data_IF_161116278390
#
_entry.id   IF_161116278390
#
_cell.length_a   1.000
_cell.length_b   1.000
_cell.length_c   1.000
_cell.angle_alpha   90.00
_cell.angle_beta   90.00
_cell.angle_gamma   90.00
#
_symmetry.space_group_name_H-M   'P 1'
#
loop_
_entity.id
_entity.type
_entity.pdbx_description
1 polymer ?
#
# COMPACT_ATOMS: atom_id res chain seq x y z
N UNK A 1 -21.35 53.53 -49.16
CA UNK A 1 -22.49 53.23 -48.05
C UNK A 1 -22.48 51.83 -47.51
N UNK A 2 -22.23 50.77 -47.17
CA UNK A 2 -22.89 49.70 -46.95
C UNK A 2 -22.47 49.74 -45.32
N UNK A 3 -24.15 49.54 -44.81
CA UNK A 3 -24.81 49.95 -43.30
C UNK A 3 -24.73 48.26 -42.86
N UNK A 4 -23.44 48.08 -41.93
CA UNK A 4 -22.82 47.11 -40.73
C UNK A 4 -24.16 46.94 -40.05
N UNK A 5 -25.14 46.71 -40.08
CA UNK A 5 -26.03 45.90 -39.20
C UNK A 5 -25.45 45.55 -38.29
N UNK A 6 -25.48 45.34 -36.45
CA UNK A 6 -25.24 45.08 -34.76
C UNK A 6 -26.29 44.10 -34.91
N UNK A 7 -25.85 42.76 -34.87
CA UNK A 7 -26.61 42.23 -33.75
C UNK A 7 -25.53 40.83 -32.99
N UNK A 8 -24.82 40.54 -33.92
CA UNK A 8 -23.65 39.73 -33.17
C UNK A 8 -22.97 39.81 -32.50
N UNK A 9 -22.71 41.14 -31.78
CA UNK A 9 -22.07 41.11 -30.65
C UNK A 9 -22.20 40.71 -28.89
N UNK A 10 -23.81 40.79 -28.88
CA UNK A 10 -24.49 40.17 -27.87
C UNK A 10 -24.35 38.69 -27.80
N UNK A 11 -24.65 38.03 -28.84
CA UNK A 11 -24.86 36.38 -28.69
C UNK A 11 -23.10 35.85 -28.61
N UNK A 12 -21.88 36.44 -29.07
CA UNK A 12 -20.58 36.10 -28.71
C UNK A 12 -20.21 35.90 -27.54
N UNK A 13 -20.91 37.40 -26.62
CA UNK A 13 -20.83 37.66 -25.07
C UNK A 13 -20.74 36.45 -24.46
N UNK A 14 -22.40 35.77 -25.00
CA UNK A 14 -23.06 34.25 -24.07
C UNK A 14 -23.07 32.97 -24.44
N UNK A 15 -21.69 33.10 -24.88
CA UNK A 15 -21.32 31.88 -25.34
C UNK A 15 -20.16 31.61 -24.29
N UNK A 16 -19.18 32.61 -23.86
CA UNK A 16 -17.93 32.53 -23.13
C UNK A 16 -18.60 31.88 -21.97
N UNK A 17 -19.62 31.19 -21.56
CA UNK A 17 -19.99 30.86 -20.02
C UNK A 17 -19.61 29.48 -19.76
N UNK A 18 -18.23 30.00 -19.08
CA UNK A 18 -17.09 28.39 -18.70
C UNK A 18 -17.88 27.45 -17.97
N UNK A 19 -18.55 26.51 -18.49
CA UNK A 19 -19.18 25.02 -18.29
C UNK A 19 -17.82 24.44 -18.05
N UNK A 20 -17.47 24.18 -16.75
CA UNK A 20 -16.75 23.22 -16.10
C UNK A 20 -17.28 23.19 -15.04
N UNK A 21 -18.81 23.14 -14.90
CA UNK A 21 -19.52 22.25 -13.62
C UNK A 21 -18.73 20.52 -13.29
N UNK A 22 -18.29 20.47 -14.79
CA UNK A 22 -17.97 18.78 -14.21
C UNK A 22 -16.47 18.08 -14.43
N UNK A 23 -15.71 19.18 -14.19
CA UNK A 23 -14.24 19.35 -13.45
C UNK A 23 -14.08 19.01 -12.06
N UNK A 24 -14.71 19.69 -11.48
CA UNK A 24 -15.02 19.64 -9.64
C UNK A 24 -15.18 17.96 -9.39
N UNK A 25 -16.79 17.63 -9.71
CA UNK A 25 -17.10 16.53 -9.34
C UNK A 25 -16.33 15.21 -10.04
N UNK A 26 -15.36 15.37 -11.01
CA UNK A 26 -14.96 13.81 -11.67
C UNK A 26 -13.59 14.01 -10.65
N UNK A 27 -12.83 14.93 -10.61
CA UNK A 27 -11.60 15.10 -9.35
C UNK A 27 -12.37 14.48 -8.03
N UNK A 28 -13.30 14.73 -7.40
CA UNK A 28 -13.63 14.49 -5.90
C UNK A 28 -13.48 13.03 -6.23
N UNK A 29 -14.79 12.60 -7.38
CA UNK A 29 -14.67 11.47 -7.29
C UNK A 29 -13.36 10.17 -7.58
N UNK A 30 -12.84 10.72 -8.44
CA UNK A 30 -11.17 10.15 -9.07
C UNK A 30 -10.64 9.95 -7.51
N UNK A 31 -10.76 10.66 -6.48
CA UNK A 31 -9.71 11.40 -5.18
C UNK A 31 -10.79 10.02 -3.73
N UNK A 32 -12.12 10.30 -4.18
CA UNK A 32 -12.65 9.37 -3.40
C UNK A 32 -12.54 7.55 -3.47
N UNK A 33 -11.93 7.43 -5.02
CA UNK A 33 -11.58 6.37 -5.39
C UNK A 33 -10.37 5.69 -5.40
N UNK A 34 -9.38 7.08 -5.27
CA UNK A 34 -7.83 7.00 -5.08
C UNK A 34 -7.72 6.30 -3.27
N UNK A 35 -8.43 7.25 -2.48
CA UNK A 35 -8.57 6.56 -1.40
C UNK A 35 -8.85 5.49 -0.67
N UNK A 36 -10.38 4.53 -1.18
CA UNK A 36 -10.50 3.69 -0.81
C UNK A 36 -10.09 2.91 -1.57
N UNK A 37 -9.37 2.70 -2.67
CA UNK A 37 -7.88 1.47 -3.08
C UNK A 37 -7.23 2.04 -2.60
N UNK A 38 -6.63 3.24 -1.95
CA UNK A 38 -5.42 3.22 -1.20
C UNK A 38 -5.24 2.52 -0.03
N UNK A 39 -6.76 2.49 1.01
CA UNK A 39 -7.20 2.28 1.94
C UNK A 39 -7.40 0.62 2.07
N UNK A 40 -8.12 0.09 1.15
CA UNK A 40 -8.06 -1.57 1.15
C UNK A 40 -6.97 -2.01 0.62
N UNK A 41 -5.86 -1.66 -0.13
CA UNK A 41 -4.26 -2.17 -0.18
C UNK A 41 -3.25 -2.11 0.77
N UNK A 42 -3.65 -0.99 1.70
CA UNK A 42 -2.93 -0.37 3.17
C UNK A 42 -3.77 -1.60 4.21
N UNK A 43 -4.84 -1.75 4.28
CA UNK A 43 -5.73 -2.92 4.88
C UNK A 43 -4.89 -4.38 4.62
N UNK A 44 -5.11 -4.69 3.34
CA UNK A 44 -4.45 -6.03 2.84
C UNK A 44 -2.68 -6.01 3.52
N UNK A 45 -2.18 -5.26 3.03
CA UNK A 45 -0.76 -5.60 3.17
C UNK A 45 -0.59 -5.75 4.92
N UNK A 46 -1.58 -4.59 5.49
CA UNK A 46 -1.10 -4.61 7.10
C UNK A 46 -1.80 -5.88 7.54
N UNK A 47 -3.00 -6.96 7.14
CA UNK A 47 -3.08 -8.09 7.54
C UNK A 47 -2.69 -8.86 7.25
N UNK A 48 -2.15 -9.07 6.05
CA UNK A 48 -0.86 -9.98 5.69
C UNK A 48 0.45 -9.47 6.09
N UNK A 49 1.14 -9.02 6.32
CA UNK A 49 2.11 -8.76 7.55
C UNK A 49 2.19 -9.03 8.48
N UNK A 50 0.87 -8.39 8.97
CA UNK A 50 0.61 -8.31 10.42
C UNK A 50 0.35 -9.89 10.78
N UNK A 51 -0.89 -10.76 10.19
CA UNK A 51 -0.61 -12.18 10.39
C UNK A 51 0.36 -13.34 10.35
N UNK A 52 0.94 -12.50 8.95
CA UNK A 52 2.14 -13.62 8.88
C UNK A 52 3.41 -13.15 9.78
N UNK A 53 3.47 -12.32 9.95
CA UNK A 53 4.67 -11.85 11.34
C UNK A 53 4.21 -12.29 12.56
N UNK A 54 3.14 -12.76 12.91
CA UNK A 54 2.42 -13.01 14.49
C UNK A 54 2.83 -14.45 14.48
N UNK A 55 2.77 -14.98 13.28
CA UNK A 55 2.20 -16.88 12.97
C UNK A 55 4.14 -17.17 12.98
N UNK A 56 5.07 -16.43 12.27
CA UNK A 56 6.17 -16.43 12.32
C UNK A 56 7.22 -16.31 13.85
N UNK A 57 6.70 -15.11 13.95
CA UNK A 57 7.52 -15.01 15.48
C UNK A 57 6.78 -15.64 16.66
N UNK A 58 5.87 -16.04 16.61
CA UNK A 58 5.03 -16.95 17.89
C UNK A 58 5.02 -18.25 18.11
N UNK A 59 5.51 -19.06 17.04
CA UNK A 59 5.63 -20.46 16.99
C UNK A 59 6.70 -20.27 15.29
N UNK A 60 7.57 -21.52 15.96
CA UNK A 60 8.59 -21.59 14.61
C UNK A 60 8.86 -22.78 14.10
N UNK A 61 7.43 -23.18 13.84
CA UNK A 61 7.00 -24.77 13.19
C UNK A 61 7.26 -24.38 11.51
N UNK A 62 7.57 -25.17 10.79
CA UNK A 62 7.47 -25.58 9.49
C UNK A 62 5.95 -25.29 8.91
N UNK A 63 4.68 -25.87 9.65
CA UNK A 63 3.48 -25.21 9.26
C UNK A 63 3.16 -24.11 9.23
N UNK A 64 3.22 -23.71 10.14
CA UNK A 64 3.14 -22.09 10.48
C UNK A 64 3.98 -21.10 9.38
N UNK A 65 5.16 -21.36 9.20
CA UNK A 65 5.94 -20.92 8.37
C UNK A 65 5.31 -21.12 6.82
N UNK A 66 4.52 -22.33 6.45
CA UNK A 66 4.11 -22.11 4.82
C UNK A 66 2.77 -21.64 5.17
N UNK A 67 2.33 -21.31 6.36
CA UNK A 67 0.53 -20.85 6.43
C UNK A 67 0.48 -19.16 5.75
N UNK A 68 2.31 -18.74 6.88
CA UNK A 68 2.99 -17.83 6.57
C UNK A 68 2.78 -17.31 5.48
N UNK A 69 3.76 -18.28 4.79
CA UNK A 69 3.69 -17.95 2.98
C UNK A 69 2.98 -17.76 2.49
N UNK A 70 1.63 -18.59 2.42
CA UNK A 70 0.29 -18.61 2.19
C UNK A 70 -0.49 -17.36 1.90
N UNK A 71 -0.44 -16.31 3.19
CA UNK A 71 -0.95 -15.44 3.75
C UNK A 71 -0.32 -13.81 3.58
N UNK A 72 0.91 -13.99 3.12
CA UNK A 72 1.70 -12.95 2.24
C UNK A 72 1.48 -13.09 0.67
N UNK A 73 1.13 -14.38 0.48
CA UNK A 73 0.98 -14.35 -1.33
C UNK A 73 -0.19 -14.09 -1.79
N UNK A 74 -1.14 -14.24 -0.71
CA UNK A 74 -2.58 -14.22 -1.01
C UNK A 74 -2.99 -12.69 -0.91
N UNK A 75 -2.53 -12.46 0.16
CA UNK A 75 -2.69 -10.62 0.48
C UNK A 75 -1.61 -9.53 -0.94
N UNK A 76 -0.33 -10.69 -1.26
CA UNK A 76 0.09 -9.60 -2.14
C UNK A 76 -0.66 -9.71 -4.01
N UNK A 77 -1.31 -10.68 -3.37
CA UNK A 77 -2.49 -11.05 -4.90
C UNK A 77 -3.58 -10.24 -5.08
N UNK A 78 -4.18 -10.23 -4.07
CA UNK A 78 -5.48 -9.18 -3.30
C UNK A 78 -4.80 -7.52 -3.76
N UNK A 79 -3.57 -7.49 -3.05
CA UNK A 79 -3.08 -5.97 -3.27
C UNK A 79 -3.03 -5.58 -5.49
N UNK A 80 -2.35 -6.68 -5.68
CA UNK A 80 -2.17 -6.54 -6.73
C UNK A 80 -3.31 -6.65 -8.58
N UNK A 81 -4.18 -7.23 -7.19
CA UNK A 81 -5.35 -7.21 -8.18
C UNK A 81 -6.43 -6.15 -7.84
N UNK A 82 -6.57 -4.87 -6.38
CA UNK A 82 -6.67 -3.74 -6.58
C UNK A 82 -6.12 -2.55 -7.32
N UNK A 83 -4.97 -2.57 -7.25
CA UNK A 83 -3.98 -1.75 -8.28
C UNK A 83 -4.32 -2.21 -9.95
N UNK A 84 -4.64 -3.35 -10.00
CA UNK A 84 -4.89 -3.47 -11.85
C UNK A 84 -6.17 -3.18 -12.07
N UNK A 85 -7.55 -3.44 -10.78
CA UNK A 85 -8.83 -2.93 -11.18
C UNK A 85 -8.58 -1.54 -11.10
N UNK A 86 -7.85 -0.77 -10.43
CA UNK A 86 -8.08 0.85 -10.94
C UNK A 86 -7.33 1.14 -11.78
N UNK A 87 -6.52 0.60 -12.50
CA UNK A 87 -5.90 1.14 -13.53
C UNK A 87 -5.94 0.92 -14.85
N UNK A 88 -6.82 -0.78 -15.02
CA UNK A 88 -7.19 -0.90 -16.16
C UNK A 88 -8.60 -2.18 -15.82
N UNK A 89 -8.78 -1.90 -17.25
CA UNK A 89 -10.28 -2.95 -17.12
C UNK A 89 -9.88 -4.47 -16.92
N UNK A 90 -11.05 -4.94 -16.30
CA UNK A 90 -10.66 -5.97 -15.03
C UNK A 90 -10.68 -7.67 -16.39
N UNK A 91 -9.68 -7.71 -16.77
CA UNK A 91 -9.55 -8.67 -18.12
C UNK A 91 -8.86 -9.84 -17.52
N UNK A 92 -7.59 -9.74 -16.78
CA UNK A 92 -6.73 -11.50 -16.60
C UNK A 92 -6.32 -11.06 -14.97
N UNK A 93 -7.02 -12.06 -14.42
CA UNK A 93 -6.47 -11.88 -12.72
C UNK A 93 -5.22 -13.47 -12.89
N UNK A 94 -4.87 -13.66 -13.44
CA UNK A 94 -3.81 -14.46 -14.20
C UNK A 94 -2.52 -14.01 -14.79
N UNK A 95 -2.38 -12.50 -15.37
CA UNK A 95 -0.76 -12.28 -15.77
C UNK A 95 -0.28 -12.84 -15.09
N UNK A 96 0.77 -12.86 -16.45
CA UNK A 96 2.26 -13.83 -15.17
C UNK A 96 3.13 -13.03 -14.94
N UNK A 97 2.96 -11.54 -15.07
CA UNK A 97 3.37 -10.42 -14.45
C UNK A 97 2.74 -9.67 -12.81
N UNK A 98 1.72 -10.11 -12.80
CA UNK A 98 0.47 -10.36 -11.43
C UNK A 98 1.32 -10.87 -10.30
N UNK A 99 1.49 -12.66 -11.09
CA UNK A 99 2.10 -13.37 -10.06
C UNK A 99 3.78 -13.29 -9.35
N UNK A 100 4.20 -12.94 -10.80
CA UNK A 100 6.17 -12.29 -10.59
C UNK A 100 6.00 -10.83 -9.44
N UNK A 101 4.94 -9.76 -9.65
CA UNK A 101 4.88 -8.96 -9.11
C UNK A 101 4.57 -9.79 -7.26
N UNK A 102 3.59 -10.46 -7.01
CA UNK A 102 3.37 -10.67 -5.94
C UNK A 102 3.91 -12.06 -5.14
N UNK A 103 5.25 -12.52 -6.09
CA UNK A 103 5.76 -13.04 -5.67
C UNK A 103 6.94 -12.48 -5.37
N UNK A 104 7.36 -11.68 -5.94
CA UNK A 104 8.65 -10.59 -5.68
C UNK A 104 8.93 -9.62 -4.38
N UNK A 105 7.41 -9.63 -4.33
CA UNK A 105 6.98 -8.80 -2.84
C UNK A 105 7.13 -9.71 -1.59
N UNK A 106 6.52 -11.08 -1.72
CA UNK A 106 6.89 -11.82 -0.67
C UNK A 106 8.37 -11.89 -0.27
N UNK A 107 8.55 -12.48 -1.67
CA UNK A 107 10.32 -12.46 -1.35
C UNK A 107 11.21 -11.69 -0.73
N UNK A 108 10.77 -10.03 -0.78
CA UNK A 108 11.45 -8.86 -0.26
C UNK A 108 10.62 -8.95 0.84
N UNK A 109 9.67 -9.04 1.51
CA UNK A 109 9.24 -9.46 3.46
C UNK A 109 10.06 -10.55 3.77
N UNK A 110 10.37 -12.20 3.30
CA UNK A 110 11.24 -13.18 3.59
C UNK A 110 12.49 -12.00 3.56
N UNK A 111 13.25 -11.73 2.44
CA UNK A 111 14.69 -11.75 3.27
C UNK A 111 14.26 -10.50 3.53
N UNK A 112 13.48 -9.82 4.22
CA UNK A 112 14.01 -8.62 5.32
C UNK A 112 13.80 -9.41 6.59
N UNK A 113 12.76 -10.45 7.01
CA UNK A 113 13.12 -10.70 7.90
C UNK A 113 13.78 -11.63 8.31
N UNK A 114 14.48 -12.35 7.08
CA UNK A 114 16.02 -12.93 7.16
C UNK A 114 17.08 -12.38 7.47
N UNK A 115 17.28 -10.90 6.65
CA UNK A 115 18.25 -10.06 7.03
C UNK A 115 18.54 -9.51 9.02
N UNK A 116 17.38 -9.08 9.24
CA UNK A 116 16.92 -9.11 10.33
C UNK A 116 17.54 -10.12 11.35
N UNK A 117 17.03 -11.25 11.54
CA UNK A 117 17.21 -12.46 12.07
C UNK A 117 18.62 -12.75 11.57
N UNK A 118 19.34 -12.98 10.95
CA UNK A 118 20.63 -13.29 11.04
C UNK A 118 21.95 -12.38 11.45
N UNK A 119 21.51 -11.22 11.74
CA UNK A 119 22.41 -10.09 12.39
C UNK A 119 21.77 -9.81 13.87
N UNK A 120 20.86 -9.96 13.84
CA UNK A 120 20.18 -9.75 15.31
C UNK A 120 20.41 -7.93 15.90
N UNK A 121 19.83 -7.55 17.06
CA UNK A 121 19.87 -6.30 17.55
C UNK A 121 19.52 -5.21 16.50
N UNK A 122 20.22 -4.47 17.14
CA UNK A 122 20.31 -2.69 16.53
C UNK A 122 20.86 -2.53 15.23
N UNK A 123 21.76 -2.93 14.62
CA UNK A 123 22.50 -3.58 13.38
C UNK A 123 21.40 -4.29 12.78
N UNK A 124 21.01 -5.33 12.97
CA UNK A 124 20.31 -6.27 11.91
C UNK A 124 19.11 -5.23 11.59
N UNK A 125 18.48 -4.72 12.54
CA UNK A 125 16.82 -3.40 12.27
C UNK A 125 17.54 -2.88 11.66
N UNK A 126 18.37 -1.97 11.69
CA UNK A 126 19.02 -0.45 10.70
C UNK A 126 19.25 -1.72 9.18
N UNK A 127 20.44 -2.63 9.22
CA UNK A 127 20.19 -3.10 7.95
C UNK A 127 19.62 -3.67 7.40
N UNK A 128 18.35 -4.42 7.46
CA UNK A 128 17.05 -4.87 7.35
C UNK A 128 16.34 -3.63 6.98
N UNK A 129 15.89 -2.48 7.76
CA UNK A 129 15.54 -1.29 7.31
C UNK A 129 15.99 -0.85 5.87
N UNK A 130 17.16 -0.85 5.92
CA UNK A 130 17.80 -0.58 4.49
C UNK A 130 17.46 -1.14 3.00
N UNK A 131 18.27 -3.05 3.56
CA UNK A 131 17.49 -3.97 2.33
C UNK A 131 16.24 -3.61 2.04
N UNK A 132 15.12 -3.40 2.61
CA UNK A 132 13.84 -3.84 2.83
C UNK A 132 13.28 -2.35 1.71
N UNK A 133 14.09 -1.13 2.09
CA UNK A 133 13.87 0.32 1.00
C UNK A 133 14.12 -0.24 -0.13
N UNK A 134 15.58 -0.50 -0.34
CA UNK A 134 15.80 -0.90 -1.76
C UNK A 134 15.41 -1.88 -2.47
N UNK A 135 14.75 -2.82 -1.83
CA UNK A 135 13.97 -4.05 -2.46
C UNK A 135 12.55 -3.35 -2.79
N UNK A 136 11.79 -2.77 -1.85
CA UNK A 136 11.03 -2.12 -2.42
C UNK A 136 10.64 -1.01 -3.37
N UNK A 137 11.96 -0.55 -3.20
CA UNK A 137 11.79 0.82 -4.67
C UNK A 137 12.03 -0.05 -6.03
N UNK A 138 12.76 -1.35 -5.65
CA UNK A 138 13.32 -2.07 -7.00
C UNK A 138 11.71 -2.93 -7.68
N UNK A 139 10.96 -2.99 -6.85
CA UNK A 139 9.56 -3.85 -7.13
C UNK A 139 8.82 -2.79 -6.75
N UNK A 140 8.63 -1.64 -6.80
CA UNK A 140 7.52 -0.79 -7.32
C UNK A 140 8.60 -0.19 -8.59
N UNK A 141 9.61 -0.13 -8.75
CA UNK A 141 9.88 0.34 -10.82
C UNK A 141 9.55 -0.60 -11.48
N UNK A 142 9.75 -1.89 -11.22
CA UNK A 142 9.45 -3.07 -11.81
C UNK A 142 7.78 -3.05 -11.63
N UNK A 143 6.79 -3.37 -11.04
CA UNK A 143 5.54 -2.97 -10.88
C UNK A 143 5.34 -1.79 -11.78
N UNK A 144 5.76 -0.66 -11.85
CA UNK A 144 5.35 0.85 -12.95
C UNK A 144 5.87 0.15 -14.23
N UNK A 145 7.17 -0.61 -14.79
CA UNK A 145 7.43 -0.99 -15.89
C UNK A 145 6.34 -1.92 -16.23
N UNK A 146 6.13 -2.85 -15.75
CA UNK A 146 5.43 -4.05 -15.85
C UNK A 146 3.88 -3.61 -16.62
N UNK A 147 2.95 -2.79 -15.84
CA UNK A 147 2.07 -2.51 -15.78
C UNK A 147 1.46 -1.22 -16.60
N UNK A 148 2.98 0.34 -16.74
CA UNK A 148 2.86 0.92 -17.41
C UNK A 148 2.41 0.96 -18.67
N UNK A 149 1.62 1.00 -19.22
CA UNK A 149 1.42 1.01 -21.32
C UNK A 149 1.99 2.43 -21.62
N UNK A 150 2.92 2.86 -22.36
CA UNK A 150 3.93 3.83 -22.66
C UNK A 150 3.28 5.35 -22.54
N UNK A 151 2.19 5.75 -21.97
CA UNK A 151 2.19 7.16 -21.80
C UNK A 151 2.21 8.00 -20.46
N UNK A 152 2.69 7.27 -19.12
CA UNK A 152 3.09 7.70 -18.13
C UNK A 152 5.31 7.75 -18.23
N UNK A 153 5.72 7.71 -19.68
CA UNK A 153 7.02 7.86 -19.92
C UNK A 153 7.74 9.12 -18.84
N UNK A 154 6.78 9.97 -18.92
CA UNK A 154 7.67 11.39 -18.69
C UNK A 154 7.76 12.13 -17.62
N UNK A 155 6.91 11.33 -16.70
CA UNK A 155 7.32 11.92 -15.31
C UNK A 155 8.49 10.96 -14.64
N UNK A 156 9.85 11.13 -14.86
CA UNK A 156 10.71 11.14 -13.91
C UNK A 156 11.01 11.05 -12.66
N UNK A 157 10.60 9.50 -11.88
CA UNK A 157 9.95 10.01 -10.68
C UNK A 157 10.52 8.49 -9.86
N UNK A 158 11.00 8.63 -9.19
CA UNK A 158 11.69 6.79 -8.22
C UNK A 158 10.44 7.09 -7.41
N UNK A 159 9.94 5.62 -6.83
CA UNK A 159 9.48 5.42 -5.66
C UNK A 159 9.74 5.36 -4.49
N UNK A 160 10.94 6.12 -4.66
CA UNK A 160 11.79 5.60 -3.04
C UNK A 160 10.80 6.02 -2.31
N UNK A 161 9.65 7.72 -1.64
CA UNK A 161 9.08 8.11 -0.45
C UNK A 161 8.12 6.91 0.13
N UNK A 162 7.02 6.09 -0.85
CA UNK A 162 6.58 5.34 -0.66
C UNK A 162 7.23 3.79 0.11
N UNK A 163 8.68 3.91 -0.62
CA UNK A 163 9.24 2.01 -0.30
C UNK A 163 9.73 2.67 1.25
N UNK A 164 10.35 3.99 1.17
CA UNK A 164 10.76 4.56 2.86
C UNK A 164 9.36 4.37 3.67
N UNK A 165 8.56 4.70 3.56
CA UNK A 165 7.75 4.96 4.53
C UNK A 165 7.25 3.69 5.11
N UNK A 166 6.80 2.45 3.64
CA UNK A 166 6.45 1.18 3.96
C UNK A 166 7.91 0.67 5.18
N UNK A 167 9.15 0.57 4.95
CA UNK A 167 10.19 0.69 5.59
C UNK A 167 10.29 0.94 6.73
N UNK A 168 9.97 2.09 7.22
CA UNK A 168 9.83 2.60 8.61
C UNK A 168 8.70 1.67 9.22
N UNK A 169 7.64 1.75 8.86
CA UNK A 169 6.46 0.97 9.47
C UNK A 169 6.89 -0.17 9.66
N UNK A 170 7.60 -1.04 8.88
CA UNK A 170 8.02 -2.77 9.63
C UNK A 170 9.03 -2.54 10.11
N UNK A 171 9.80 -1.73 10.41
CA UNK A 171 11.61 -1.68 11.28
C UNK A 171 10.11 -1.04 12.59
N UNK A 172 9.24 0.08 12.62
CA UNK A 172 8.60 0.23 14.00
C UNK A 172 7.77 -1.47 14.39
N UNK A 173 7.40 -2.12 13.74
CA UNK A 173 6.66 -3.20 13.69
C UNK A 173 7.85 -4.53 14.38
N UNK A 174 8.83 -4.36 13.64
CA UNK A 174 10.41 -5.40 14.15
C UNK A 174 10.44 -4.86 15.71
N UNK A 175 10.66 -3.71 15.77
CA UNK A 175 11.34 -3.13 16.92
C UNK A 175 10.27 -3.54 18.05
N UNK A 176 8.99 -3.09 17.81
CA UNK A 176 8.10 -3.64 18.88
C UNK A 176 8.05 -4.90 19.60
N UNK A 177 8.35 -5.69 18.76
CA UNK A 177 8.52 -7.24 18.78
C UNK A 177 9.09 -7.64 19.31
N UNK A 178 11.03 -6.55 18.96
CA UNK A 178 12.01 -7.39 19.35
C UNK A 178 12.40 -6.31 20.47
N UNK A 179 12.53 -5.66 21.01
CA UNK A 179 12.96 -4.58 22.11
C UNK A 179 11.31 -4.17 23.24
N UNK A 180 10.62 -4.56 22.53
CA UNK A 180 9.27 -3.89 23.63
C UNK A 180 8.62 -5.39 24.14
N UNK A 181 9.58 -5.43 25.44
CA UNK A 181 8.61 -7.35 26.42
C UNK A 181 7.60 -6.21 27.02
N UNK A 182 6.43 -5.69 26.76
CA UNK A 182 5.06 -4.88 27.27
C UNK A 182 4.03 -5.77 26.44
N UNK A 183 3.07 -6.44 27.37
CA UNK A 183 2.30 -7.22 27.46
C UNK A 183 1.17 -6.48 28.59
N UNK A 184 -0.10 -5.90 28.33
CA UNK A 184 -0.96 -5.43 29.25
C UNK A 184 -2.03 -6.49 29.15
N UNK A 185 -2.19 -7.74 29.85
CA UNK A 185 -3.38 -8.09 30.38
C UNK A 185 -4.65 -7.93 31.11
N UNK A 186 -5.97 -7.71 30.76
CA UNK A 186 -6.78 -7.57 31.16
C UNK A 186 -7.09 -8.53 31.90
N UNK A 187 -7.83 -8.35 33.15
CA UNK A 187 -8.37 -9.32 34.09
C UNK A 187 -10.05 -10.00 32.91
N UNK A 188 -9.73 -11.38 32.75
CA UNK A 188 -10.40 -12.76 32.25
C UNK A 188 -12.23 -11.65 32.70
N UNK A 189 -12.27 -11.52 31.04
CA UNK A 189 -13.78 -11.35 31.54
C UNK A 189 -14.70 -12.04 30.80
N UNK A 190 -15.31 -12.35 32.27
CA UNK A 190 -16.48 -13.98 32.08
C UNK A 190 -17.45 -13.14 31.18
N UNK A 191 -17.46 -13.84 29.79
CA UNK A 191 -18.96 -13.59 28.99
C UNK A 191 -19.52 -14.87 29.63
N UNK A 192 -20.88 -15.40 29.78
CA UNK A 192 -21.37 -16.54 30.19
C UNK A 192 -21.38 -17.71 29.09
N UNK A 193 -20.55 -17.94 28.25
CA UNK A 193 -20.23 -18.64 27.50
C UNK A 193 -18.38 -18.81 26.67
N UNK A 194 -17.54 -17.65 27.37
CA UNK A 194 -16.30 -18.03 26.45
C UNK A 194 -15.57 -16.70 27.42
N UNK A 195 -14.33 -17.32 27.68
CA UNK A 195 -13.21 -16.47 28.45
C UNK A 195 -12.78 -15.51 27.55
N UNK A 196 -13.13 -14.51 27.29
CA UNK A 196 -12.24 -13.59 26.88
C UNK A 196 -11.29 -12.76 27.22
N UNK A 197 -9.86 -13.35 27.03
CA UNK A 197 -8.40 -12.82 27.51
C UNK A 197 -8.27 -12.01 26.41
N UNK A 198 -8.28 -10.37 26.06
CA UNK A 198 -7.93 -9.47 25.60
C UNK A 198 -6.39 -9.58 26.21
N UNK A 199 -5.63 -9.58 25.37
CA UNK A 199 -4.01 -9.73 25.06
C UNK A 199 -3.59 -8.48 25.00
N UNK A 200 -3.05 -7.43 24.70
CA UNK A 200 -2.77 -6.56 24.42
C UNK A 200 -1.08 -6.22 24.38
N UNK A 201 -0.22 -6.69 23.03
CA UNK A 201 1.11 -6.83 22.85
C UNK A 201 1.85 -5.56 22.21
N UNK A 202 2.70 -5.37 22.30
CA UNK A 202 3.69 -4.45 21.78
C UNK A 202 3.41 -4.67 20.37
N UNK A 203 3.62 -5.69 19.55
CA UNK A 203 3.06 -6.40 18.41
C UNK A 203 1.76 -5.69 17.69
N UNK A 204 1.13 -5.73 18.16
CA UNK A 204 -0.38 -5.20 17.54
C UNK A 204 -0.46 -3.97 17.81
N UNK A 205 0.36 -3.07 18.36
CA UNK A 205 0.59 -1.43 18.49
C UNK A 205 1.39 -1.29 17.28
N UNK A 206 2.80 -2.31 16.91
CA UNK A 206 3.67 -2.47 15.78
C UNK A 206 2.67 -2.48 14.44
N UNK A 207 1.71 -3.17 14.29
CA UNK A 207 1.05 -3.27 13.37
C UNK A 207 -0.15 -2.15 13.25
N UNK A 208 -0.42 -1.67 14.28
CA UNK A 208 -1.17 -0.64 13.88
C UNK A 208 -0.57 0.27 13.17
N UNK A 209 0.92 0.77 13.58
CA UNK A 209 1.51 1.83 13.22
C UNK A 209 2.40 1.80 11.95
N UNK A 210 2.57 0.38 11.57
CA UNK A 210 3.02 -0.55 10.17
C UNK A 210 1.46 -0.05 9.39
N UNK A 211 0.34 -0.24 9.95
CA UNK A 211 -1.09 -0.01 8.69
C UNK A 211 -1.23 1.37 8.45
N UNK A 212 -0.73 2.46 9.30
CA UNK A 212 -0.88 3.83 9.19
C UNK A 212 0.22 4.12 8.31
N UNK A 213 1.24 3.76 8.48
CA UNK A 213 2.73 4.11 7.03
C UNK A 213 2.47 3.19 5.87
N UNK A 214 1.68 2.02 5.84
CA UNK A 214 1.45 1.40 4.73
C UNK A 214 -0.09 2.39 3.87
N UNK A 215 -0.89 2.81 4.76
CA UNK A 215 -1.94 3.93 4.45
C UNK A 215 -1.24 5.01 3.77
N UNK A 216 -0.09 5.72 4.59
CA UNK A 216 0.13 7.10 3.68
C UNK A 216 1.04 6.62 2.37
N UNK A 217 1.89 5.11 2.60
CA UNK A 217 2.59 4.89 1.28
C UNK A 217 1.45 4.76 -0.22
N UNK A 218 0.45 3.76 0.23
CA UNK A 218 -0.46 3.81 -1.16
C UNK A 218 -1.10 5.28 -1.13
N UNK A 219 -1.62 5.71 -0.10
CA UNK A 219 -1.94 6.98 -0.46
C UNK A 219 -1.22 8.07 -1.55
N UNK A 220 -0.17 8.09 -0.86
CA UNK A 220 0.90 8.76 -1.35
C UNK A 220 1.26 8.43 -3.10
N UNK A 221 0.99 7.08 -3.35
CA UNK A 221 1.57 6.43 -4.77
C UNK A 221 0.07 6.54 -5.60
N UNK A 222 -1.21 6.48 -4.97
CA UNK A 222 -2.52 6.67 -6.01
C UNK A 222 -2.36 8.25 -6.09
N UNK A 223 -2.36 9.08 -5.41
CA UNK A 223 -2.61 10.77 -5.29
C UNK A 223 -1.55 11.17 -6.61
N UNK A 224 -0.03 10.34 -6.55
CA UNK A 224 0.84 10.94 -7.94
C UNK A 224 0.13 10.17 -8.89
N UNK A 225 -0.46 8.90 -9.09
CA UNK A 225 -0.95 8.69 -10.02
C UNK A 225 -2.78 9.15 -10.81
N UNK A 226 -2.85 10.16 -9.98
CA UNK A 226 -4.30 10.79 -10.21
C UNK A 226 -3.92 11.93 -10.36
N UNK A 227 -3.24 13.08 -9.96
CA UNK A 227 -2.45 14.01 -10.31
C UNK A 227 -1.67 13.97 -11.55
N UNK A 228 -2.33 14.18 -12.73
CA UNK A 228 -2.08 14.15 -14.37
C UNK A 228 -0.79 15.12 -14.04
N UNK A 229 0.19 14.34 -14.68
CA UNK A 229 1.32 15.84 -15.49
C UNK A 229 0.69 16.43 -15.91
N UNK A 230 0.53 17.95 -16.34
CA UNK A 230 -0.37 18.72 -16.61
C UNK A 230 0.52 18.80 -17.97
#
# INVERSE_FOLDING_TARGET
>A
MSRITKPDVAEWLSMSVIRQPGVLGRTTRQRVVGITAALSAAALETLAVGLWFGLVAGSRTTSTALAGLGILFCGALLRASIFGATVNHLQDLLEPRRLGAATLLTACWVLWLFVADRIGGQAGLALATGTLTVLLTCQFTFERRAFGRRSIRHCSFVPIVPAVLLALGASALLSAAWFVDWSITSPPLSVEVATLIVRIEAVQIGVVVFGCFAFLAHQRRFQRLLERCP
#
